data_IF_014102674281
#
_entry.id   IF_014102674281
#
_cell.length_a   1.000
_cell.length_b   1.000
_cell.length_c   1.000
_cell.angle_alpha   90.00
_cell.angle_beta   90.00
_cell.angle_gamma   90.00
#
_symmetry.space_group_name_H-M   'P 1'
#
loop_
_entity.id
_entity.type
_entity.pdbx_description
1 polymer ?
#
# COMPACT_ATOMS: atom_id res chain seq x y z
N UNK A 1 35.44 32.14 -34.56
CA UNK A 1 33.94 31.34 -34.66
C UNK A 1 33.89 29.89 -34.66
N UNK A 2 34.46 29.09 -33.11
CA UNK A 2 34.72 27.79 -33.13
C UNK A 2 33.26 26.95 -32.94
N UNK A 3 32.85 26.17 -33.47
CA UNK A 3 31.47 25.77 -33.18
C UNK A 3 31.79 24.14 -32.17
N UNK A 4 31.49 24.63 -30.76
CA UNK A 4 31.72 24.02 -30.01
C UNK A 4 30.16 22.37 -30.24
N UNK A 5 30.58 21.25 -30.54
CA UNK A 5 29.76 20.56 -30.31
C UNK A 5 29.53 19.71 -29.18
N UNK A 6 28.00 20.34 -28.73
CA UNK A 6 27.82 19.80 -27.50
C UNK A 6 27.37 18.24 -27.71
N UNK A 7 28.57 16.75 -27.26
CA UNK A 7 28.17 15.57 -27.18
C UNK A 7 26.62 15.37 -26.87
N UNK A 8 25.47 14.70 -26.70
CA UNK A 8 24.55 13.93 -26.07
C UNK A 8 24.99 13.40 -24.68
N UNK A 9 24.96 13.73 -23.29
CA UNK A 9 25.43 12.76 -22.03
C UNK A 9 24.51 11.40 -22.58
N UNK A 10 25.58 10.33 -22.70
CA UNK A 10 24.95 9.06 -22.53
C UNK A 10 24.58 9.01 -21.19
N UNK A 11 23.32 8.40 -20.97
CA UNK A 11 23.38 8.10 -19.33
C UNK A 11 24.30 6.88 -18.73
N UNK A 12 25.18 7.24 -17.59
CA UNK A 12 25.96 6.14 -17.47
C UNK A 12 25.45 4.95 -17.11
N UNK A 13 26.44 4.09 -18.05
CA UNK A 13 26.61 2.44 -18.23
C UNK A 13 26.20 2.01 -16.69
N UNK A 14 27.17 2.34 -15.13
CA UNK A 14 26.76 2.05 -14.03
C UNK A 14 25.23 2.03 -13.32
N UNK A 15 24.43 3.04 -13.98
CA UNK A 15 23.16 3.53 -13.32
C UNK A 15 22.09 2.63 -13.85
N UNK A 16 22.81 2.06 -15.26
CA UNK A 16 21.62 0.76 -15.85
C UNK A 16 22.12 -0.53 -15.02
N UNK A 17 23.19 -0.86 -14.73
CA UNK A 17 23.42 -2.04 -14.45
C UNK A 17 23.22 -1.71 -12.74
N UNK A 18 23.02 -1.02 -12.17
CA UNK A 18 22.27 -0.88 -10.81
C UNK A 18 21.03 -1.00 -10.68
N UNK A 19 20.08 -0.51 -11.49
CA UNK A 19 18.63 -0.36 -11.48
C UNK A 19 18.21 -1.71 -12.18
N UNK A 20 19.76 -2.88 -13.15
CA UNK A 20 19.06 -4.75 -12.84
C UNK A 20 19.11 -4.97 -11.85
N UNK A 21 19.99 -4.28 -10.54
CA UNK A 21 20.11 -5.30 -9.58
C UNK A 21 19.21 -5.03 -8.81
N UNK A 22 18.69 -4.16 -8.41
CA UNK A 22 17.41 -3.88 -8.00
C UNK A 22 16.46 -4.49 -7.73
N UNK A 23 16.03 -4.10 -9.34
CA UNK A 23 14.55 -5.37 -9.94
C UNK A 23 14.51 -6.95 -9.59
N UNK A 24 15.92 -7.27 -9.31
CA UNK A 24 16.19 -8.85 -8.97
C UNK A 24 16.11 -9.14 -7.55
N UNK A 25 16.07 -8.82 -6.42
CA UNK A 25 15.59 -8.92 -5.33
C UNK A 25 14.44 -8.79 -4.96
N UNK A 26 13.67 -7.79 -5.69
CA UNK A 26 11.87 -7.45 -5.26
C UNK A 26 11.31 -8.85 -6.41
N UNK A 27 11.80 -8.91 -7.50
CA UNK A 27 11.74 -10.57 -8.22
C UNK A 27 11.60 -11.92 -7.45
N UNK A 28 13.07 -11.41 -7.07
CA UNK A 28 13.48 -13.22 -5.97
C UNK A 28 12.17 -13.78 -4.70
N UNK A 29 11.79 -12.19 -4.21
CA UNK A 29 10.96 -12.37 -3.00
C UNK A 29 9.59 -12.80 -3.20
N UNK A 30 8.89 -12.25 -4.50
CA UNK A 30 7.73 -11.39 -4.93
C UNK A 30 7.25 -12.75 -5.99
N UNK A 31 7.85 -13.59 -6.74
CA UNK A 31 7.88 -13.70 -7.94
C UNK A 31 6.68 -14.50 -8.22
N UNK A 32 6.57 -15.77 -7.22
CA UNK A 32 5.27 -16.76 -7.29
C UNK A 32 3.69 -15.58 -6.79
N UNK A 33 3.93 -14.86 -6.30
CA UNK A 33 3.23 -14.03 -6.40
C UNK A 33 2.07 -13.32 -7.44
N UNK A 34 3.87 -12.64 -7.90
CA UNK A 34 3.12 -11.89 -8.60
C UNK A 34 3.12 -12.52 -10.39
N UNK A 35 3.80 -13.58 -9.98
CA UNK A 35 3.02 -14.73 -11.13
C UNK A 35 0.99 -14.96 -11.30
N UNK A 36 1.16 -15.14 -10.22
CA UNK A 36 -0.18 -15.18 -9.53
C UNK A 36 -1.04 -14.51 -9.92
N UNK A 37 -1.05 -13.15 -9.37
CA UNK A 37 -1.63 -11.82 -9.59
C UNK A 37 -1.76 -11.73 -11.27
N UNK A 38 -0.83 -11.82 -12.27
CA UNK A 38 -1.06 -12.10 -13.63
C UNK A 38 -1.73 -13.04 -13.99
N UNK A 39 -1.36 -14.27 -13.73
CA UNK A 39 -2.79 -15.14 -13.81
C UNK A 39 -3.56 -14.72 -13.75
N UNK A 40 -3.91 -14.35 -12.79
CA UNK A 40 -5.66 -14.03 -12.17
C UNK A 40 -6.22 -12.82 -12.96
N UNK A 41 -4.64 -11.78 -13.62
CA UNK A 41 -5.65 -10.50 -14.13
C UNK A 41 -5.31 -11.06 -15.46
N UNK A 42 -4.71 -12.46 -16.07
CA UNK A 42 -4.94 -12.64 -17.69
C UNK A 42 -6.49 -12.98 -17.61
N UNK A 43 -7.00 -13.46 -16.81
CA UNK A 43 -8.31 -14.38 -16.74
C UNK A 43 -9.30 -12.89 -17.16
N UNK A 44 -9.23 -12.34 -16.72
CA UNK A 44 -10.15 -10.98 -16.89
C UNK A 44 -9.89 -10.16 -17.94
N UNK A 45 -8.43 -10.18 -18.07
CA UNK A 45 -8.10 -9.53 -20.01
C UNK A 45 -8.37 -10.10 -21.16
N UNK A 46 -8.02 -11.52 -20.62
CA UNK A 46 -8.35 -12.39 -21.71
C UNK A 46 -9.57 -12.39 -22.27
N UNK A 47 -10.94 -12.36 -21.40
CA UNK A 47 -12.54 -11.92 -21.73
C UNK A 47 -12.17 -10.62 -22.22
N UNK A 48 -11.52 -10.11 -21.78
CA UNK A 48 -12.28 -8.48 -22.53
C UNK A 48 -11.28 -8.00 -23.52
N UNK A 49 -10.41 -8.70 -24.03
CA UNK A 49 -9.87 -8.53 -24.89
C UNK A 49 -10.46 -9.41 -26.56
N UNK A 50 -11.42 -10.51 -26.46
CA UNK A 50 -12.17 -11.17 -27.15
C UNK A 50 -13.45 -11.12 -26.91
N UNK A 51 -14.36 -10.25 -28.18
CA UNK A 51 -15.71 -10.01 -27.60
C UNK A 51 -16.56 -11.08 -27.54
N UNK A 52 -16.13 -12.29 -28.77
CA UNK A 52 -16.81 -13.52 -29.19
C UNK A 52 -16.41 -14.40 -27.94
N UNK A 53 -15.58 -14.34 -26.88
CA UNK A 53 -15.93 -14.78 -26.24
C UNK A 53 -16.97 -14.98 -24.72
N UNK A 54 -17.73 -13.80 -24.31
CA UNK A 54 -18.50 -13.60 -23.69
C UNK A 54 -20.07 -13.53 -24.56
N UNK A 55 -20.07 -14.01 -25.88
CA UNK A 55 -21.48 -14.16 -26.58
C UNK A 55 -21.29 -15.79 -26.35
N UNK A 56 -20.36 -15.89 -26.07
CA UNK A 56 -20.34 -17.70 -26.24
C UNK A 56 -20.44 -17.85 -24.89
N UNK A 57 -20.02 -17.52 -23.98
CA UNK A 57 -20.25 -17.69 -22.29
C UNK A 57 -21.43 -17.62 -21.90
N UNK A 58 -22.34 -16.92 -22.35
CA UNK A 58 -23.77 -16.48 -22.27
C UNK A 58 -25.11 -17.89 -23.48
N UNK A 59 -25.73 -18.18 -22.25
CA UNK A 59 -27.04 -19.33 -22.70
C UNK A 59 -28.12 -18.32 -23.48
N UNK A 60 -28.06 -19.08 -24.98
CA UNK A 60 -29.27 -18.66 -25.92
C UNK A 60 -30.73 -18.48 -24.75
N UNK A 61 -31.25 -17.15 -24.54
CA UNK A 61 -32.14 -17.22 -23.56
C UNK A 61 -32.33 -16.18 -22.73
N UNK A 62 -30.61 -16.09 -22.05
CA UNK A 62 -30.53 -14.96 -20.95
C UNK A 62 -29.95 -13.93 -21.23
N UNK A 63 -30.20 -13.36 -22.40
CA UNK A 63 -28.93 -12.31 -22.98
C UNK A 63 -29.41 -10.60 -22.10
N UNK A 64 -30.29 -10.46 -21.70
CA UNK A 64 -30.87 -9.23 -20.40
C UNK A 64 -30.32 -9.59 -19.10
N UNK A 65 -29.66 -10.58 -18.73
CA UNK A 65 -29.04 -10.79 -17.38
C UNK A 65 -27.83 -10.55 -17.60
N UNK A 66 -27.27 -9.86 -16.85
CA UNK A 66 -25.05 -10.16 -16.11
C UNK A 66 -25.02 -11.88 -15.95
N UNK A 67 -24.18 -12.17 -16.10
CA UNK A 67 -23.31 -12.86 -15.88
C UNK A 67 -22.22 -13.17 -15.37
N UNK A 68 -22.36 -14.33 -14.10
CA UNK A 68 -21.49 -14.12 -13.18
C UNK A 68 -20.19 -15.17 -13.42
N UNK A 69 -19.51 -14.89 -13.37
CA UNK A 69 -18.37 -16.01 -13.28
C UNK A 69 -17.05 -16.01 -12.43
N UNK A 70 -17.20 -16.91 -11.60
CA UNK A 70 -16.11 -17.28 -10.22
C UNK A 70 -15.07 -17.63 -10.97
N UNK A 71 -13.89 -16.63 -10.33
CA UNK A 71 -12.43 -17.44 -10.48
C UNK A 71 -11.81 -18.20 -9.55
N UNK A 72 -11.60 -19.46 -10.27
CA UNK A 72 -10.76 -20.81 -9.13
C UNK A 72 -9.89 -20.22 -8.19
N UNK A 73 -9.88 -21.02 -7.24
CA UNK A 73 -9.06 -20.53 -6.05
C UNK A 73 -8.75 -18.97 -5.57
N UNK A 74 -9.48 -17.72 -6.33
CA UNK A 74 -9.43 -16.72 -6.31
C UNK A 74 -10.95 -16.49 -5.73
N UNK A 75 -11.21 -15.86 -4.21
CA UNK A 75 -12.30 -15.62 -3.64
C UNK A 75 -13.00 -14.60 -4.08
N UNK A 76 -13.15 -14.42 -5.65
CA UNK A 76 -13.61 -13.00 -6.56
C UNK A 76 -14.58 -13.64 -7.82
N UNK A 77 -15.14 -12.96 -8.14
CA UNK A 77 -15.96 -13.06 -9.26
C UNK A 77 -15.64 -12.17 -10.46
N UNK A 78 -16.15 -12.42 -12.02
CA UNK A 78 -16.44 -11.20 -13.11
C UNK A 78 -17.73 -11.52 -13.58
N UNK A 79 -18.35 -10.48 -12.87
CA UNK A 79 -19.89 -9.88 -13.79
C UNK A 79 -19.52 -9.33 -15.29
N UNK A 80 -20.49 -10.13 -16.03
CA UNK A 80 -20.45 -9.54 -17.45
C UNK A 80 -21.61 -8.92 -18.06
N UNK A 81 -22.10 -7.53 -18.09
CA UNK A 81 -23.14 -7.43 -18.27
C UNK A 81 -24.11 -7.32 -19.89
N UNK A 82 -25.22 -7.30 -19.73
CA UNK A 82 -25.79 -7.19 -21.21
C UNK A 82 -24.83 -6.50 -22.49
N UNK A 83 -24.15 -5.48 -22.69
CA UNK A 83 -23.32 -5.12 -23.35
C UNK A 83 -21.80 -5.74 -23.20
N UNK A 84 -21.59 -6.50 -22.52
CA UNK A 84 -20.17 -6.85 -22.48
C UNK A 84 -19.29 -6.28 -21.65
N UNK A 85 -19.90 -5.21 -20.93
CA UNK A 85 -19.00 -4.75 -19.80
C UNK A 85 -18.80 -5.81 -18.58
N UNK A 86 -16.98 -5.59 -18.61
CA UNK A 86 -16.40 -6.33 -17.23
C UNK A 86 -17.04 -5.60 -16.06
N UNK A 87 -17.09 -6.39 -15.06
CA UNK A 87 -17.00 -5.55 -13.66
C UNK A 87 -17.05 -6.86 -12.82
N UNK A 88 -15.37 -6.59 -11.96
CA UNK A 88 -14.80 -7.42 -11.18
C UNK A 88 -15.55 -7.49 -9.62
N UNK A 89 -16.30 -8.55 -8.72
CA UNK A 89 -17.10 -8.46 -7.91
C UNK A 89 -16.11 -9.40 -6.69
N UNK A 90 -16.61 -8.94 -5.50
CA UNK A 90 -16.09 -9.89 -4.29
C UNK A 90 -16.27 -10.83 -3.99
N UNK A 91 -16.75 -11.98 -3.85
CA UNK A 91 -17.36 -13.24 -3.84
C UNK A 91 -18.36 -13.10 -3.04
N UNK A 92 -18.15 -12.08 -1.82
CA UNK A 92 -19.38 -12.12 -1.23
C UNK A 92 -20.59 -11.50 -0.95
N UNK A 93 -21.51 -11.90 -0.66
CA UNK A 93 -23.11 -11.62 -1.06
C UNK A 93 -23.39 -11.71 -3.20
N UNK A 94 -22.35 -12.37 -3.93
CA UNK A 94 -22.08 -12.71 -5.18
C UNK A 94 -23.76 -13.73 -5.52
N UNK A 95 -24.96 -13.61 -6.12
CA UNK A 95 -25.42 -14.90 -6.02
C UNK A 95 -24.73 -15.94 -6.45
N UNK A 96 -25.51 -17.44 -6.72
CA UNK A 96 -25.11 -18.69 -7.17
C UNK A 96 -24.45 -18.19 -9.10
N UNK A 97 -23.14 -17.80 -9.05
CA UNK A 97 -22.38 -17.93 -10.82
C UNK A 97 -21.71 -19.17 -10.64
N UNK A 98 -21.63 -19.03 -12.06
CA UNK A 98 -21.16 -20.55 -12.90
C UNK A 98 -19.47 -20.43 -12.43
N UNK A 99 -18.84 -21.75 -12.56
CA UNK A 99 -17.82 -21.91 -12.41
C UNK A 99 -16.76 -21.51 -13.74
N UNK A 100 -16.10 -20.90 -14.04
CA UNK A 100 -15.23 -20.77 -15.32
C UNK A 100 -14.76 -22.13 -15.37
N UNK A 101 -14.11 -22.77 -14.99
CA UNK A 101 -13.82 -24.65 -15.33
C UNK A 101 -15.02 -25.37 -16.15
N UNK A 102 -16.24 -25.34 -14.78
CA UNK A 102 -17.00 -25.73 -16.07
C UNK A 102 -17.73 -25.09 -17.10
N UNK A 103 -17.85 -23.99 -17.92
CA UNK A 103 -18.03 -23.63 -18.87
C UNK A 103 -16.40 -23.35 -19.53
N UNK A 104 -15.34 -23.72 -19.64
CA UNK A 104 -13.87 -24.28 -19.64
C UNK A 104 -14.43 -25.61 -20.74
N UNK A 105 -15.37 -26.41 -20.23
CA UNK A 105 -15.89 -27.59 -20.86
C UNK A 105 -16.16 -27.55 -22.33
N UNK A 106 -16.75 -26.55 -22.77
CA UNK A 106 -16.54 -26.07 -24.10
C UNK A 106 -15.58 -25.65 -25.51
N UNK A 107 -15.14 -26.77 -25.58
CA UNK A 107 -14.02 -26.86 -27.10
C UNK A 107 -13.46 -25.24 -27.36
N UNK A 108 -14.63 -24.74 -28.01
CA UNK A 108 -14.34 -23.75 -28.96
C UNK A 108 -14.14 -22.14 -28.06
N UNK A 109 -14.61 -22.46 -26.60
CA UNK A 109 -14.28 -21.03 -25.07
C UNK A 109 -13.32 -21.61 -24.81
N UNK A 110 -12.73 -22.94 -24.35
CA UNK A 110 -11.25 -23.34 -24.06
C UNK A 110 -10.09 -22.60 -24.93
N UNK A 111 -10.19 -23.18 -26.46
CA UNK A 111 -9.20 -22.55 -27.39
C UNK A 111 -9.77 -21.17 -27.79
N UNK A 112 -10.11 -20.45 -27.68
CA UNK A 112 -10.02 -19.04 -27.72
C UNK A 112 -9.97 -18.14 -26.53
N UNK A 113 -10.17 -18.69 -25.32
CA UNK A 113 -9.13 -17.93 -24.15
C UNK A 113 -7.77 -18.73 -24.17
N UNK A 114 -7.59 -20.15 -24.83
CA UNK A 114 -5.74 -20.32 -25.06
C UNK A 114 -5.08 -19.64 -25.63
N UNK A 115 -5.60 -19.19 -27.07
CA UNK A 115 -5.27 -18.35 -27.78
C UNK A 115 -4.91 -16.90 -27.25
N UNK A 116 -5.55 -16.30 -26.79
CA UNK A 116 -5.42 -15.00 -26.30
C UNK A 116 -4.59 -14.93 -25.00
N UNK A 117 -4.46 -16.11 -24.15
CA UNK A 117 -3.48 -15.97 -22.73
C UNK A 117 -1.96 -15.84 -22.67
N UNK A 118 -1.19 -15.86 -24.07
CA UNK A 118 0.19 -15.61 -23.80
C UNK A 118 0.14 -14.01 -24.02
N UNK A 119 -1.13 -13.31 -24.66
CA UNK A 119 -1.24 -12.03 -25.01
C UNK A 119 -1.78 -11.09 -23.57
N UNK A 120 -2.90 -11.64 -23.23
CA UNK A 120 -3.32 -11.31 -21.65
C UNK A 120 -2.51 -11.44 -20.99
N UNK A 121 -1.53 -12.74 -20.65
CA UNK A 121 -0.33 -12.33 -19.27
C UNK A 121 0.43 -11.22 -19.62
N UNK A 122 1.13 -10.95 -20.94
CA UNK A 122 2.19 -10.03 -21.05
C UNK A 122 1.51 -8.78 -20.99
N UNK A 123 0.16 -8.83 -21.15
CA UNK A 123 -0.48 -7.17 -20.61
C UNK A 123 -1.12 -7.32 -18.97
N UNK A 124 -0.85 -8.81 -18.32
CA UNK A 124 -1.24 -8.55 -17.00
C UNK A 124 0.11 -8.21 -16.46
N UNK A 125 1.09 -8.52 -17.12
CA UNK A 125 2.66 -8.22 -16.62
C UNK A 125 3.18 -6.72 -16.65
N UNK A 126 2.62 -6.11 -17.43
CA UNK A 126 2.84 -4.81 -17.94
C UNK A 126 2.39 -3.53 -17.04
N UNK A 127 0.87 -4.46 -17.29
CA UNK A 127 0.09 -3.37 -16.21
C UNK A 127 0.76 -3.60 -14.40
N UNK A 128 1.40 -4.67 -13.84
CA UNK A 128 2.24 -4.51 -12.78
C UNK A 128 3.30 -3.84 -12.38
N UNK A 129 3.87 -4.15 -14.02
CA UNK A 129 5.47 -3.52 -13.67
C UNK A 129 5.34 -2.24 -13.23
N UNK A 130 4.75 -0.92 -13.48
CA UNK A 130 5.05 -0.06 -12.59
C UNK A 130 5.10 -0.13 -11.32
N UNK A 131 4.69 -1.04 -10.37
CA UNK A 131 4.71 -1.16 -8.95
C UNK A 131 5.59 -1.96 -8.61
N UNK A 132 5.93 -2.44 -9.35
CA UNK A 132 7.39 -3.67 -8.84
C UNK A 132 8.78 -2.98 -9.32
N UNK A 133 8.82 -2.04 -9.48
CA UNK A 133 10.26 -1.24 -9.92
C UNK A 133 10.01 -0.27 -9.15
N UNK A 134 11.75 -0.56 -8.84
CA UNK A 134 12.28 0.38 -7.32
C UNK A 134 12.39 1.62 -7.46
N UNK A 135 11.76 2.27 -6.73
CA UNK A 135 11.23 4.17 -6.76
C UNK A 135 10.94 4.85 -7.58
N UNK A 136 9.84 4.25 -8.56
CA UNK A 136 8.89 4.54 -9.43
C UNK A 136 8.15 4.70 -8.97
N UNK A 137 7.42 6.12 -8.51
CA UNK A 137 6.21 6.42 -8.50
C UNK A 137 4.67 5.83 -9.51
N UNK A 138 4.38 5.16 -9.93
CA UNK A 138 3.47 4.64 -10.70
C UNK A 138 2.02 6.27 -10.86
N UNK A 139 2.05 6.40 -12.22
CA UNK A 139 1.21 7.62 -12.40
C UNK A 139 -0.64 7.14 -11.92
N UNK A 140 -1.62 8.20 -11.58
CA UNK A 140 -2.93 7.76 -11.36
C UNK A 140 -3.38 7.07 -12.37
N UNK A 141 -3.51 7.45 -13.61
CA UNK A 141 -3.83 6.58 -14.47
C UNK A 141 -3.55 4.85 -14.53
N UNK A 142 -2.35 4.83 -14.37
CA UNK A 142 -1.65 3.57 -14.04
C UNK A 142 -2.36 3.00 -12.98
N UNK A 143 -2.54 3.38 -11.29
CA UNK A 143 -2.70 2.87 -10.28
C UNK A 143 -4.21 2.52 -10.99
N UNK A 144 -5.24 3.11 -11.53
CA UNK A 144 -6.55 3.31 -11.68
C UNK A 144 -7.08 1.82 -12.82
N UNK A 145 -5.90 2.02 -14.00
CA UNK A 145 -5.70 0.74 -14.65
C UNK A 145 -5.70 -0.50 -14.09
N UNK A 146 -5.05 -0.62 -13.39
CA UNK A 146 -5.19 -2.00 -12.00
C UNK A 146 -5.99 -2.05 -10.93
N UNK A 147 -6.61 -1.16 -10.37
CA UNK A 147 -6.93 -1.04 -9.00
C UNK A 147 -8.37 -1.16 -9.77
N UNK A 148 -9.03 -1.12 -10.86
CA UNK A 148 -10.16 -1.93 -11.31
C UNK A 148 -10.46 -3.41 -11.37
N UNK A 149 -9.41 -3.63 -11.42
CA UNK A 149 -9.00 -5.55 -11.17
C UNK A 149 -9.21 -5.50 -9.52
N UNK A 150 -8.87 -5.01 -8.49
CA UNK A 150 -8.26 -5.12 -7.42
C UNK A 150 -9.45 -6.09 -6.60
N UNK A 151 -10.78 -6.50 -6.67
CA UNK A 151 -11.35 -7.67 -6.29
C UNK A 151 -10.48 -9.23 -6.75
N UNK A 152 -9.47 -9.28 -7.86
CA UNK A 152 -9.11 -10.20 -8.22
C UNK A 152 -8.14 -10.44 -7.82
N UNK A 153 -7.14 -9.26 -6.85
CA UNK A 153 -5.74 -9.43 -6.58
C UNK A 153 -5.51 -8.79 -5.48
N UNK A 154 -6.78 -7.94 -4.50
CA UNK A 154 -6.22 -7.37 -3.20
C UNK A 154 -5.70 -8.61 -2.14
N UNK A 155 -6.29 -9.48 -2.38
CA UNK A 155 -5.77 -11.10 -1.04
C UNK A 155 -4.04 -11.25 -1.20
N UNK A 156 -4.10 -11.28 -3.05
CA UNK A 156 -2.27 -11.54 -3.45
C UNK A 156 -1.69 -10.44 -3.44
N UNK A 157 -2.13 -9.30 -3.18
CA UNK A 157 -1.42 -7.82 -2.89
C UNK A 157 -1.00 -7.91 -1.29
N UNK A 158 -2.09 -7.98 -0.80
CA UNK A 158 -1.79 -8.17 0.67
C UNK A 158 -0.76 -9.24 0.85
N UNK A 159 -1.17 -10.45 0.29
CA UNK A 159 0.13 -11.92 0.94
C UNK A 159 1.51 -11.26 0.32
N UNK A 160 2.10 -10.73 -0.94
CA UNK A 160 3.33 -10.47 -1.52
C UNK A 160 3.80 -9.02 -0.40
N UNK A 161 2.43 -7.73 0.09
CA UNK A 161 2.90 -6.77 0.84
C UNK A 161 3.90 -7.42 1.95
N UNK A 162 2.93 -8.70 2.77
CA UNK A 162 3.38 -9.04 3.92
C UNK A 162 4.44 -10.09 4.02
N UNK A 163 4.89 -10.66 2.48
CA UNK A 163 6.52 -11.36 2.48
C UNK A 163 7.27 -10.07 2.43
N UNK A 164 6.98 -9.11 1.92
CA UNK A 164 8.58 -7.86 1.60
C UNK A 164 8.24 -7.35 3.27
N UNK A 165 7.30 -7.16 3.67
CA UNK A 165 7.50 -6.51 4.88
C UNK A 165 8.48 -7.94 6.04
N UNK A 166 7.98 -9.54 5.66
CA UNK A 166 9.17 -10.09 6.61
C UNK A 166 10.54 -10.20 5.85
N UNK A 167 10.73 -9.70 4.43
CA UNK A 167 12.23 -9.69 4.04
C UNK A 167 12.83 -7.85 4.59
N UNK A 168 11.99 -7.29 4.57
CA UNK A 168 12.41 -6.38 5.43
C UNK A 168 12.80 -5.88 7.07
N UNK A 169 11.85 -7.11 7.91
CA UNK A 169 12.12 -7.14 9.13
C UNK A 169 13.96 -8.22 8.83
N UNK A 170 13.94 -9.23 8.49
CA UNK A 170 15.55 -9.96 7.88
C UNK A 170 16.31 -8.79 7.74
N UNK A 171 16.49 -7.94 6.87
CA UNK A 171 17.39 -6.98 6.84
C UNK A 171 17.28 -5.98 7.73
N UNK A 172 16.99 -5.56 8.53
CA UNK A 172 16.50 -5.07 9.78
C UNK A 172 17.64 -5.65 10.87
N UNK A 173 16.91 -6.85 10.95
CA UNK A 173 17.82 -7.70 12.77
C UNK A 173 18.81 -8.26 11.64
N UNK A 174 19.69 -8.41 10.16
CA UNK A 174 20.78 -8.61 9.98
C UNK A 174 21.74 -6.99 10.06
N UNK A 175 20.71 -5.77 9.74
CA UNK A 175 21.76 -4.59 9.85
C UNK A 175 22.12 -4.23 11.59
N UNK A 176 21.23 -4.51 12.18
CA UNK A 176 21.29 -4.28 13.81
C UNK A 176 22.63 -5.14 14.02
N UNK A 177 23.05 -5.94 14.00
CA UNK A 177 23.90 -7.38 14.42
C UNK A 177 25.05 -6.69 13.61
N UNK A 178 25.35 -6.43 12.22
CA UNK A 178 26.48 -5.87 11.36
C UNK A 178 26.37 -4.61 11.80
N UNK A 179 27.14 -4.03 13.34
CA UNK A 179 27.66 -2.94 13.33
C UNK A 179 28.52 -2.03 12.66
N UNK A 180 28.50 -2.23 11.30
CA UNK A 180 29.91 -1.81 10.17
C UNK A 180 28.68 -0.46 9.91
N UNK A 181 29.23 0.63 9.59
CA UNK A 181 28.93 1.82 9.18
C UNK A 181 29.45 1.83 7.78
N UNK A 182 29.84 0.91 6.73
CA UNK A 182 30.04 0.75 5.46
C UNK A 182 28.58 0.54 4.81
N UNK A 183 28.48 0.94 4.03
CA UNK A 183 27.11 1.04 3.18
C UNK A 183 27.26 -0.59 2.78
N UNK A 184 26.22 -0.78 2.95
CA UNK A 184 25.79 -2.66 2.61
C UNK A 184 24.61 -2.52 1.12
N UNK A 185 24.86 -3.37 0.12
CA UNK A 185 24.17 -3.62 -1.34
C UNK A 185 22.16 -3.83 -0.31
N UNK A 186 22.22 -4.27 0.79
CA UNK A 186 21.01 -4.14 1.40
C UNK A 186 20.07 -2.72 1.96
N UNK A 187 21.02 -1.48 1.88
CA UNK A 187 19.73 -0.57 2.36
C UNK A 187 19.42 0.16 1.31
N UNK A 188 19.78 -0.28 -0.43
CA UNK A 188 19.03 -0.03 -1.35
C UNK A 188 17.95 -0.65 -1.59
N UNK A 189 17.73 -2.11 -1.45
CA UNK A 189 17.03 -3.03 -1.32
C UNK A 189 15.52 -2.55 -0.48
N UNK A 190 16.32 -2.16 0.84
CA UNK A 190 15.27 -1.52 1.88
C UNK A 190 13.78 -0.51 1.22
N UNK A 191 15.08 0.87 0.55
CA UNK A 191 13.84 1.49 -0.23
C UNK A 191 13.25 1.01 -1.28
N UNK A 192 13.71 -0.19 -2.01
CA UNK A 192 13.13 -0.34 -3.14
C UNK A 192 12.00 -1.45 -2.23
N UNK A 193 12.29 -2.40 -1.10
CA UNK A 193 10.93 -3.03 -0.78
C UNK A 193 9.85 -2.26 -0.56
N UNK A 194 10.21 -1.53 0.60
CA UNK A 194 9.47 -0.86 1.47
C UNK A 194 8.63 0.16 0.43
N UNK A 195 8.76 1.01 -1.21
CA UNK A 195 8.27 1.32 -1.72
C UNK A 195 7.16 0.93 -2.35
N UNK A 196 7.66 -0.29 -2.64
CA UNK A 196 7.01 -1.52 -3.27
C UNK A 196 5.75 -2.35 -2.75
N UNK A 197 5.93 -2.45 -1.37
CA UNK A 197 4.97 -2.67 -0.23
C UNK A 197 3.96 -1.55 0.03
N UNK A 198 4.51 -0.66 0.01
CA UNK A 198 3.00 0.63 0.16
C UNK A 198 2.45 0.36 -1.07
N UNK A 199 2.70 0.11 -2.60
CA UNK A 199 1.74 -0.31 -3.71
C UNK A 199 0.97 -1.07 -3.14
N UNK A 200 1.35 -2.19 -2.94
CA UNK A 200 0.47 -3.24 -2.77
C UNK A 200 -0.94 -3.50 -1.41
N UNK A 201 0.17 -2.76 -0.69
CA UNK A 201 -1.17 -2.41 0.55
C UNK A 201 -2.14 -1.56 0.13
N UNK A 202 -2.14 -0.30 -0.31
CA UNK A 202 -2.96 0.51 -1.13
C UNK A 202 -4.31 -0.15 -1.65
N UNK A 203 -3.39 -1.39 -2.90
CA UNK A 203 -4.19 -1.80 -3.98
C UNK A 203 -5.13 -3.32 -2.68
N UNK A 204 -4.91 -3.35 -2.09
CA UNK A 204 -5.44 -4.23 -0.87
C UNK A 204 -6.40 -3.51 0.06
N UNK A 205 -5.72 -2.14 0.16
CA UNK A 205 -6.80 -1.64 1.39
C UNK A 205 -8.66 -0.72 1.36
N UNK A 206 -8.81 -1.30 0.06
CA UNK A 206 -10.28 -1.07 -0.09
C UNK A 206 -10.93 -2.81 -0.39
N UNK A 207 -10.62 -3.87 0.39
CA UNK A 207 -11.08 -5.41 0.68
C UNK A 207 -11.55 -5.35 1.95
N UNK A 208 -12.49 -6.20 2.04
CA UNK A 208 -13.40 -5.99 3.32
C UNK A 208 -12.84 -6.37 4.26
N UNK A 209 -13.31 -5.80 5.65
CA UNK A 209 -12.99 -5.99 6.59
C UNK A 209 -12.21 -6.66 7.09
N UNK A 210 -13.22 -8.14 7.11
CA UNK A 210 -13.24 -9.60 7.51
C UNK A 210 -11.97 -10.55 7.16
N UNK A 211 -11.62 -10.50 5.85
CA UNK A 211 -10.95 -11.05 5.11
C UNK A 211 -9.60 -10.83 4.98
N UNK A 212 -8.83 -9.42 5.15
CA UNK A 212 -7.98 -8.68 5.79
C UNK A 212 -7.73 -9.10 7.29
N UNK A 213 -8.70 -9.11 8.27
CA UNK A 213 -8.72 -9.37 9.69
C UNK A 213 -7.83 -10.99 9.44
N UNK A 214 -8.81 -11.66 8.47
CA UNK A 214 -8.15 -12.86 8.82
C UNK A 214 -6.57 -14.01 8.77
N UNK A 215 -6.47 -12.55 7.84
CA UNK A 215 -5.13 -12.92 6.92
C UNK A 215 -4.07 -11.51 8.19
N UNK A 216 -4.70 -10.85 8.75
CA UNK A 216 -4.00 -10.36 9.82
C UNK A 216 -3.98 -11.09 11.53
N UNK A 217 -4.76 -11.84 11.50
CA UNK A 217 -4.70 -12.84 12.97
C UNK A 217 -3.47 -13.99 12.40
N UNK A 218 -3.37 -14.40 11.31
CA UNK A 218 -2.20 -15.43 11.23
C UNK A 218 -1.27 -14.51 10.76
N UNK A 219 -0.90 -13.44 10.77
CA UNK A 219 0.33 -12.29 10.87
C UNK A 219 0.89 -11.69 12.21
N UNK A 220 -0.13 -12.00 12.73
CA UNK A 220 0.41 -10.72 14.28
C UNK A 220 0.92 -11.79 15.65
N UNK A 221 0.90 -12.84 15.20
CA UNK A 221 1.94 -13.89 16.33
C UNK A 221 2.76 -13.36 17.23
N UNK A 222 3.48 -11.88 16.44
CA UNK A 222 4.81 -11.76 17.38
C UNK A 222 4.29 -10.44 18.15
N UNK A 223 3.07 -9.98 18.63
CA UNK A 223 2.35 -9.01 19.16
C UNK A 223 2.42 -7.13 18.35
N UNK A 224 2.73 -7.65 17.27
CA UNK A 224 2.65 -6.19 16.98
C UNK A 224 1.76 -6.02 16.20
N UNK A 225 1.25 -4.41 15.97
CA UNK A 225 0.05 -3.84 15.59
C UNK A 225 0.45 -3.92 13.81
N UNK A 226 -0.49 -4.31 13.20
CA UNK A 226 -0.45 -4.44 11.51
C UNK A 226 -0.60 -3.25 10.98
N UNK A 227 -0.18 -2.25 10.97
CA UNK A 227 0.36 -1.18 10.30
C UNK A 227 2.03 -0.97 10.55
N UNK A 228 2.34 -1.74 12.14
CA UNK A 228 4.00 -1.04 12.79
C UNK A 228 5.09 -1.19 11.22
N UNK A 229 4.79 -2.60 10.49
CA UNK A 229 6.17 -2.51 9.36
C UNK A 229 6.07 -1.93 8.41
N UNK A 230 4.86 -0.94 8.15
CA UNK A 230 5.12 0.23 7.43
C UNK A 230 5.41 1.74 8.36
N UNK A 231 4.51 1.96 9.12
CA UNK A 231 5.05 3.05 9.87
C UNK A 231 6.66 3.22 10.24
N UNK A 232 7.45 2.48 11.24
CA UNK A 232 8.25 2.08 11.14
C UNK A 232 9.29 2.46 10.42
N UNK A 233 9.15 2.47 8.81
CA UNK A 233 10.14 2.87 8.05
C UNK A 233 10.35 4.58 8.13
N UNK A 234 9.66 5.10 9.08
CA UNK A 234 9.19 5.98 8.92
C UNK A 234 9.51 7.69 8.03
N UNK A 235 8.65 7.00 6.85
CA UNK A 235 8.54 7.77 5.65
C UNK A 235 6.89 8.39 5.86
N UNK A 236 6.58 9.53 5.55
CA UNK A 236 5.04 9.93 5.37
C UNK A 236 4.69 8.71 4.52
N UNK A 237 5.26 8.42 3.52
CA UNK A 237 4.30 7.48 2.33
C UNK A 237 4.03 6.49 2.71
N UNK A 238 5.07 5.75 3.49
CA UNK A 238 4.56 4.13 3.99
C UNK A 238 3.73 4.38 5.60
N UNK A 239 3.62 5.67 6.51
CA UNK A 239 2.91 5.86 7.05
C UNK A 239 1.17 6.16 6.58
N UNK A 240 1.16 6.60 5.42
CA UNK A 240 -0.04 6.35 4.87
C UNK A 240 -0.74 5.47 4.38
N UNK A 241 0.13 4.62 3.63
CA UNK A 241 -0.26 3.06 3.36
C UNK A 241 -0.24 2.54 5.06
N UNK A 242 0.10 2.50 5.91
CA UNK A 242 -0.23 1.58 7.26
C UNK A 242 -1.67 2.30 7.52
N UNK A 243 -1.84 3.43 7.64
CA UNK A 243 -3.06 4.31 8.29
C UNK A 243 -4.03 3.67 7.10
N UNK A 244 -4.09 3.59 5.80
CA UNK A 244 -5.15 2.82 5.19
C UNK A 244 -5.18 1.64 5.10
N UNK A 245 -4.20 0.77 5.44
CA UNK A 245 -4.14 -0.56 5.81
C UNK A 245 -5.44 -1.06 7.39
N UNK A 246 -4.66 0.35 8.32
CA UNK A 246 -5.71 -0.02 9.59
C UNK A 246 -7.38 0.30 9.58
N UNK A 247 -7.15 1.48 8.99
CA UNK A 247 -8.52 1.74 8.53
C UNK A 247 -9.46 0.35 7.83
N UNK A 248 -8.81 -0.26 7.21
CA UNK A 248 -9.13 -1.48 6.24
C UNK A 248 -9.37 -2.46 7.13
N UNK A 249 -8.44 -2.53 7.96
CA UNK A 249 -8.80 -3.66 8.87
C UNK A 249 -9.86 -3.53 9.82
N UNK A 250 -10.52 -1.87 10.24
CA UNK A 250 -11.35 -1.80 11.24
C UNK A 250 -11.42 -1.99 12.80
N UNK A 251 -12.53 -2.77 13.53
CA UNK A 251 -12.94 -2.96 14.48
C UNK A 251 -12.41 -4.52 14.82
N UNK A 252 -12.04 -4.53 13.68
CA UNK A 252 -11.36 -6.40 13.73
C UNK A 252 -10.06 -6.37 14.57
N UNK A 253 -9.09 -5.37 14.34
CA UNK A 253 -7.66 -5.08 14.79
C UNK A 253 -7.66 -4.25 16.10
N UNK A 254 -8.84 -3.92 16.47
CA UNK A 254 -8.94 -2.72 17.73
C UNK A 254 -7.85 -3.31 19.06
N UNK A 255 -8.58 -4.42 19.15
CA UNK A 255 -7.86 -5.64 20.81
C UNK A 255 -6.03 -5.20 20.08
N UNK A 256 -5.74 -5.69 19.07
CA UNK A 256 -4.18 -5.64 18.64
C UNK A 256 -3.73 -4.25 19.43
N UNK A 257 -4.19 -3.08 18.57
CA UNK A 257 -3.26 -1.82 19.24
C UNK A 257 -3.57 -1.73 20.34
N UNK A 258 -4.87 -1.79 21.05
CA UNK A 258 -4.89 -1.63 22.32
C UNK A 258 -3.62 -2.59 22.98
N UNK A 259 -3.62 -3.73 22.95
CA UNK A 259 -2.71 -4.44 23.79
C UNK A 259 -1.43 -4.09 23.33
N UNK A 260 -0.77 -3.40 21.91
CA UNK A 260 0.37 -2.63 21.76
C UNK A 260 0.23 -1.05 22.17
N UNK A 261 -0.50 -0.44 22.75
CA UNK A 261 -0.44 0.54 23.66
C UNK A 261 -0.63 0.35 25.16
N UNK A 262 -1.39 -0.23 25.50
CA UNK A 262 -1.06 -1.37 26.84
C UNK A 262 0.58 -1.31 27.34
N UNK A 263 1.04 -2.06 26.61
CA UNK A 263 2.19 -3.04 26.75
C UNK A 263 3.97 -2.03 26.51
N UNK A 264 3.68 -1.14 25.16
CA UNK A 264 4.71 -0.77 24.58
C UNK A 264 5.45 -0.24 25.38
N UNK A 265 6.67 -0.08 25.52
CA UNK A 265 7.83 1.02 25.92
C UNK A 265 8.23 1.84 24.89
N UNK A 266 8.62 1.13 23.77
CA UNK A 266 9.29 1.93 22.82
C UNK A 266 8.19 3.02 21.77
N UNK A 267 8.76 4.64 21.77
CA UNK A 267 7.72 5.57 21.91
C UNK A 267 7.32 5.72 20.62
N UNK A 268 7.90 4.76 19.38
CA UNK A 268 7.52 4.59 18.11
C UNK A 268 6.73 3.27 18.18
N UNK A 269 6.43 2.30 18.90
CA UNK A 269 5.50 1.43 18.88
C UNK A 269 4.38 2.00 19.44
N UNK A 270 4.38 3.19 20.20
CA UNK A 270 3.15 3.83 20.98
C UNK A 270 2.68 4.60 20.24
N UNK A 271 3.71 5.15 18.94
CA UNK A 271 2.90 6.22 17.62
C UNK A 271 2.23 5.46 16.93
N UNK A 272 3.08 4.06 16.37
CA UNK A 272 2.11 3.36 15.62
C UNK A 272 1.06 2.55 16.06
N UNK A 273 0.86 2.64 17.35
CA UNK A 273 -0.51 2.23 17.66
C UNK A 273 -1.90 3.03 17.89
N UNK A 274 -1.40 4.24 18.51
CA UNK A 274 -1.97 5.30 18.31
C UNK A 274 -2.57 6.04 17.41
N UNK A 275 -1.95 6.13 15.83
CA UNK A 275 -1.81 6.61 14.37
C UNK A 275 -2.43 4.96 13.91
N UNK A 276 -2.35 4.03 13.70
CA UNK A 276 -3.79 3.15 13.97
C UNK A 276 -5.10 3.09 14.50
N UNK A 277 -5.25 3.72 15.52
CA UNK A 277 -6.40 3.85 16.42
C UNK A 277 -6.92 4.73 15.75
N UNK A 278 -6.36 5.65 15.62
CA UNK A 278 -7.10 7.52 15.16
C UNK A 278 -7.35 6.65 13.63
N UNK A 279 -6.70 5.80 12.98
CA UNK A 279 -7.37 5.90 11.74
C UNK A 279 -8.22 5.07 11.62
N UNK A 280 -8.71 4.12 12.19
CA UNK A 280 -9.78 3.31 12.34
C UNK A 280 -10.87 4.07 12.85
N UNK A 281 -10.48 4.78 14.03
CA UNK A 281 -11.84 6.32 14.24
C UNK A 281 -12.53 6.82 13.48
N UNK A 282 -11.48 7.95 12.49
CA UNK A 282 -11.72 8.44 11.19
C UNK A 282 -12.69 7.33 10.31
N UNK A 283 -12.07 6.20 9.90
CA UNK A 283 -13.33 5.98 8.94
C UNK A 283 -14.24 4.83 9.64
N UNK A 284 -14.37 4.88 11.08
CA UNK A 284 -15.28 3.82 11.82
C UNK A 284 -15.85 4.54 12.86
N UNK A 285 -17.02 6.02 12.44
CA UNK A 285 -17.79 6.62 13.45
C UNK A 285 -18.20 5.93 14.71
N UNK A 286 -18.65 4.57 14.57
CA UNK A 286 -19.58 3.77 15.59
C UNK A 286 -17.86 3.39 16.67
N UNK A 287 -17.02 3.51 16.38
CA UNK A 287 -16.13 2.87 16.98
C UNK A 287 -15.02 4.06 17.94
N UNK A 288 -15.27 5.39 17.19
CA UNK A 288 -14.40 6.80 17.63
C UNK A 288 -14.33 6.85 19.07
N UNK A 289 -15.88 6.46 19.67
CA UNK A 289 -16.04 7.04 21.45
C UNK A 289 -15.13 6.56 22.12
N UNK A 290 -14.85 5.16 21.80
CA UNK A 290 -14.67 3.73 22.61
C UNK A 290 -13.49 3.97 22.49
N UNK A 291 -12.40 4.32 21.54
CA UNK A 291 -11.25 4.77 20.90
C UNK A 291 -10.64 6.00 21.54
N UNK A 292 -11.35 6.62 21.47
CA UNK A 292 -10.60 7.99 22.09
C UNK A 292 -10.86 7.91 23.82
N UNK A 293 -11.62 7.24 24.36
CA UNK A 293 -11.85 6.48 25.98
C UNK A 293 -10.66 6.13 26.04
N UNK A 294 -10.38 5.22 25.23
CA UNK A 294 -9.17 4.22 25.74
C UNK A 294 -7.67 4.66 25.55
N UNK A 295 -7.92 5.47 24.31
CA UNK A 295 -6.43 6.68 24.42
C UNK A 295 -6.01 7.78 25.49
N UNK A 296 -7.02 8.39 26.30
CA UNK A 296 -7.23 9.04 26.89
C UNK A 296 -7.08 8.52 28.14
N UNK A 297 -7.18 7.73 28.66
CA UNK A 297 -7.12 6.51 29.76
C UNK A 297 -5.73 5.86 29.42
N UNK A 298 -5.26 5.73 28.58
CA UNK A 298 -3.68 5.03 28.16
C UNK A 298 -2.75 6.38 28.65
N UNK A 299 -3.18 7.44 28.13
CA UNK A 299 -2.13 9.16 28.10
C UNK A 299 -2.31 9.27 29.73
N UNK A 300 -3.07 9.32 30.33
CA UNK A 300 -3.16 9.92 31.67
C UNK A 300 -2.34 8.64 32.64
N UNK A 301 -2.11 7.17 31.92
CA UNK A 301 -1.18 6.94 32.71
C UNK A 301 -0.10 6.06 32.05
N UNK A 302 0.36 7.18 30.99
CA UNK A 302 1.71 7.07 30.60
C UNK A 302 2.68 7.67 31.14
N UNK A 303 2.76 8.57 31.86
CA UNK A 303 3.53 9.61 32.71
C UNK A 303 4.12 8.69 33.70
N UNK A 304 3.57 7.38 34.48
CA UNK A 304 3.97 6.42 35.50
C UNK A 304 4.90 5.64 34.35
N UNK A 305 5.01 5.61 33.29
CA UNK A 305 5.25 4.24 32.93
C UNK A 305 6.68 4.79 32.05
N UNK A 306 7.65 4.06 32.21
CA UNK A 306 9.11 3.70 32.17
C UNK A 306 8.87 3.59 30.13
N UNK A 307 9.33 4.83 29.46
CA UNK A 307 9.23 4.77 28.42
C UNK A 307 10.60 5.32 27.56
N UNK A 308 10.94 5.21 26.44
CA UNK A 308 12.43 5.16 25.63
C UNK A 308 12.66 7.06 25.58
N UNK A 309 11.38 7.72 25.10
CA UNK A 309 11.22 9.12 24.82
C UNK A 309 9.83 9.69 25.38
N UNK A 310 9.82 9.99 26.80
CA UNK A 310 8.72 10.73 27.14
C UNK A 310 7.71 11.81 26.20
N UNK A 311 9.06 12.60 25.73
CA UNK A 311 8.53 13.95 25.03
C UNK A 311 7.47 13.36 24.06
N UNK A 312 8.44 12.35 23.07
CA UNK A 312 7.84 11.94 22.05
C UNK A 312 6.31 11.24 22.26
N UNK A 313 6.20 10.16 23.30
CA UNK A 313 5.16 10.04 23.47
C UNK A 313 3.99 10.50 24.00
N UNK A 314 4.54 11.91 24.49
CA UNK A 314 3.54 12.81 25.11
C UNK A 314 3.10 13.64 24.20
N UNK A 315 3.69 13.97 23.09
CA UNK A 315 2.94 14.61 21.56
C UNK A 315 2.59 13.79 20.74
N UNK A 316 2.79 12.12 21.08
CA UNK A 316 2.02 11.21 20.28
C UNK A 316 0.35 10.98 20.65
N UNK A 317 0.35 11.22 22.32
CA UNK A 317 -0.62 11.29 22.92
C UNK A 317 -1.76 12.23 22.73
N UNK A 318 -0.83 13.83 22.55
CA UNK A 318 -1.93 14.88 22.58
C UNK A 318 -2.06 15.06 20.96
N UNK A 319 -1.36 14.70 20.17
CA UNK A 319 -1.25 14.39 18.60
C UNK A 319 -3.14 13.47 18.31
N UNK A 320 -3.46 12.44 18.65
CA UNK A 320 -4.13 11.69 18.39
C UNK A 320 -5.30 12.22 19.35
N UNK A 321 -5.31 12.37 20.39
CA UNK A 321 -6.99 13.12 20.83
C UNK A 321 -7.29 14.55 20.35
N UNK A 322 -6.03 15.32 19.83
CA UNK A 322 -6.40 16.09 19.27
C UNK A 322 -7.65 15.91 17.99
N UNK A 323 -6.40 15.21 17.05
CA UNK A 323 -7.50 14.42 16.15
C UNK A 323 -9.10 13.63 16.30
N UNK A 324 -8.82 12.99 17.27
CA UNK A 324 -9.84 12.31 17.73
C UNK A 324 -10.92 13.17 18.53
N UNK A 325 -10.71 14.54 18.76
CA UNK A 325 -11.56 15.37 19.07
C UNK A 325 -12.43 16.63 17.37
N UNK A 326 -11.75 16.16 16.63
CA UNK A 326 -12.33 16.63 15.25
C UNK A 326 -13.64 16.47 15.22
N UNK A 327 -14.72 17.20 14.64
CA UNK A 327 -15.80 16.79 14.05
C UNK A 327 -15.71 16.40 12.86
N UNK A 328 -16.85 15.27 12.36
CA UNK A 328 -16.63 15.26 11.19
C UNK A 328 -16.93 16.11 10.11
N UNK A 329 -16.02 16.01 9.11
CA UNK A 329 -15.26 17.22 8.24
C UNK A 329 -15.01 18.63 8.82
N UNK A 330 -14.00 18.66 10.18
CA UNK A 330 -12.97 19.79 10.15
C UNK A 330 -11.90 18.96 9.58
N UNK A 331 -11.39 20.46 8.95
CA UNK A 331 -10.29 19.96 8.27
C UNK A 331 -9.07 19.97 9.25
N UNK A 332 -7.81 18.81 7.89
CA UNK A 332 -6.62 18.84 8.23
C UNK A 332 -6.08 20.23 8.19
N UNK A 333 -4.94 20.61 9.11
CA UNK A 333 -4.16 22.12 8.53
C UNK A 333 -3.54 21.97 7.56
N UNK A 334 -3.85 23.03 6.71
CA UNK A 334 -3.17 22.69 5.47
C UNK A 334 -1.69 23.11 5.17
N UNK A 335 -1.08 23.40 6.16
CA UNK A 335 0.54 24.17 6.51
C UNK A 335 1.25 22.15 6.54
N UNK A 336 0.20 21.01 7.23
CA UNK A 336 0.99 20.28 7.22
C UNK A 336 0.95 19.60 5.37
N UNK A 337 -0.31 19.62 4.93
CA UNK A 337 0.05 19.18 3.57
C UNK A 337 0.78 19.88 2.68
N UNK A 338 0.91 20.88 2.95
CA UNK A 338 1.92 22.01 1.98
C UNK A 338 3.39 21.36 2.05
N UNK A 339 3.23 20.95 3.14
CA UNK A 339 4.57 20.51 3.83
C UNK A 339 5.24 18.89 3.02
N UNK A 340 4.36 18.34 2.99
CA UNK A 340 4.23 17.05 1.76
C UNK A 340 4.12 17.50 0.45
N UNK A 341 4.11 18.82 -0.27
CA UNK A 341 3.89 18.93 -1.82
C UNK A 341 2.32 18.35 -1.99
N UNK A 342 1.33 18.21 -0.83
CA UNK A 342 -0.01 17.44 -1.47
C UNK A 342 -1.02 18.66 -1.32
N UNK A 343 -1.70 19.08 -2.28
CA UNK A 343 -2.66 20.02 -2.88
C UNK A 343 -4.24 19.54 -1.96
N UNK A 344 -5.17 19.94 -1.60
CA UNK A 344 -6.29 19.32 -0.89
C UNK A 344 -7.36 19.66 -1.99
N UNK A 345 -7.27 20.24 -3.62
CA UNK A 345 -8.01 20.17 -4.16
C UNK A 345 -8.21 18.39 -4.68
N UNK A 346 -6.95 17.80 -4.42
CA UNK A 346 -6.68 16.44 -5.02
C UNK A 346 -6.26 16.44 -6.64
N UNK A 347 -6.66 17.63 -7.08
CA UNK A 347 -5.99 18.67 -8.67
C UNK A 347 -4.41 18.37 -8.45
N UNK A 348 -3.63 18.03 -6.99
CA UNK A 348 -2.13 18.33 -7.21
C UNK A 348 -1.27 16.76 -7.51
N UNK A 349 -0.51 16.61 -7.29
CA UNK A 349 0.72 15.43 -7.57
C UNK A 349 0.42 13.85 -6.45
N UNK A 350 -0.53 14.02 -5.65
CA UNK A 350 -0.36 13.07 -4.38
C UNK A 350 0.17 12.95 -3.77
N UNK A 351 0.38 12.23 -3.10
CA UNK A 351 0.94 12.00 -1.45
C UNK A 351 2.02 11.08 -2.33
N UNK A 352 1.89 10.18 -3.12
CA UNK A 352 3.46 9.04 -3.48
C UNK A 352 4.52 10.25 -4.37
N UNK A 353 4.94 11.24 -3.52
CA UNK A 353 5.73 12.48 -4.18
C UNK A 353 7.58 12.01 -3.46
N UNK A 354 8.30 12.39 -3.61
CA UNK A 354 9.70 12.62 -2.68
C UNK A 354 9.80 12.94 -1.20
N UNK A 355 9.17 14.27 -1.42
CA UNK A 355 8.99 14.77 -0.13
C UNK A 355 8.21 13.77 0.78
N UNK A 356 6.92 12.97 0.59
CA UNK A 356 6.08 12.25 1.59
C UNK A 356 7.35 10.86 1.97
N UNK A 357 8.21 10.72 0.84
CA UNK A 357 9.07 9.47 1.45
C UNK A 357 10.27 9.92 2.06
N UNK A 358 10.73 11.26 2.12
CA UNK A 358 11.53 12.20 3.05
C UNK A 358 11.09 12.42 4.47
N UNK A 359 10.11 12.44 4.30
CA UNK A 359 9.84 13.31 5.63
C UNK A 359 9.35 12.11 6.45
N UNK A 360 9.68 12.35 8.40
CA UNK A 360 9.23 11.00 9.07
C UNK A 360 8.06 11.65 9.55
N UNK A 361 6.79 11.08 9.65
CA UNK A 361 5.69 11.09 10.52
C UNK A 361 5.32 11.60 11.69
N UNK A 362 6.68 11.19 12.11
CA UNK A 362 6.81 11.72 13.95
C UNK A 362 7.32 13.39 13.90
N UNK A 363 7.89 13.63 13.06
CA UNK A 363 7.97 15.19 12.91
C UNK A 363 6.86 16.17 13.39
N UNK A 364 7.31 17.53 13.93
CA UNK A 364 6.92 18.59 14.74
C UNK A 364 5.91 19.07 13.16
N UNK A 365 4.84 19.21 13.15
CA UNK A 365 3.86 20.00 11.81
C UNK A 365 3.62 21.13 12.26
N UNK A 366 3.46 22.64 11.31
CA UNK A 366 3.56 24.26 11.83
C UNK A 366 2.65 23.96 13.07
N UNK A 367 1.40 23.79 13.19
CA UNK A 367 0.44 23.39 14.06
C UNK A 367 1.09 22.46 15.82
N UNK A 368 2.01 22.10 15.62
CA UNK A 368 2.84 21.77 16.65
C UNK A 368 2.45 20.24 17.17
N UNK A 369 1.24 19.42 16.49
CA UNK A 369 1.13 18.22 16.25
C UNK A 369 2.18 17.34 15.31
N UNK A 370 1.68 16.06 16.03
CA UNK A 370 3.01 15.47 14.51
C UNK A 370 2.38 15.29 13.15
N UNK A 371 3.68 15.45 12.25
CA UNK A 371 2.79 15.25 10.85
C UNK A 371 1.98 14.60 10.46
N UNK A 372 2.54 13.02 11.02
CA UNK A 372 1.68 11.67 10.77
C UNK A 372 -0.01 12.16 10.94
N UNK A 373 -0.26 12.42 12.43
CA UNK A 373 -1.69 12.73 12.90
C UNK A 373 -2.21 14.33 12.36
N UNK A 374 -1.38 15.30 11.91
CA UNK A 374 -2.00 16.31 11.42
C UNK A 374 -2.31 15.72 9.73
N UNK A 375 -1.86 15.34 9.29
CA UNK A 375 -2.15 14.76 7.81
C UNK A 375 -2.94 13.30 7.55
N UNK A 376 -3.39 12.90 8.89
CA UNK A 376 -4.04 11.60 8.69
C UNK A 376 -5.34 11.80 7.92
N UNK A 377 -6.50 12.63 8.38
CA UNK A 377 -7.45 12.74 7.51
C UNK A 377 -7.63 13.23 6.48
N UNK A 378 -6.53 13.55 5.65
CA UNK A 378 -6.42 14.21 4.18
C UNK A 378 -6.66 12.40 3.62
N UNK A 379 -5.30 12.17 4.17
CA UNK A 379 -4.56 10.78 3.59
C UNK A 379 -5.53 9.68 3.88
N UNK A 380 -6.66 9.42 4.89
CA UNK A 380 -7.46 8.79 4.96
C UNK A 380 -9.43 9.14 3.96
N UNK A 381 -9.21 10.76 3.74
CA UNK A 381 -10.64 11.03 2.71
C UNK A 381 -10.26 10.31 0.95
N UNK A 382 -8.91 10.84 1.14
CA UNK A 382 -8.62 10.76 -0.34
C UNK A 382 -8.48 8.85 -1.09
N UNK A 383 -8.86 8.65 -2.28
CA UNK A 383 -9.42 7.58 -2.84
C UNK A 383 -7.79 6.83 -2.89
N UNK A 384 -7.26 5.49 -2.83
CA UNK A 384 -6.15 4.91 -3.38
C UNK A 384 -5.35 5.33 -4.80
N UNK A 385 -6.22 6.19 -5.60
CA UNK A 385 -6.10 6.33 -6.60
C UNK A 385 -5.15 8.11 -6.16
N UNK A 386 -6.01 8.82 -5.66
CA UNK A 386 -5.35 10.08 -5.33
C UNK A 386 -4.48 10.25 -4.99
N UNK A 387 -3.76 9.07 -3.76
CA UNK A 387 -2.63 9.47 -3.64
C UNK A 387 -1.21 9.47 -4.48
N UNK A 388 -1.45 8.67 -5.96
CA UNK A 388 -0.67 9.18 -7.14
C UNK A 388 -0.43 10.35 -7.59
N UNK A 389 0.36 10.44 -8.06
CA UNK A 389 0.31 11.82 -9.61
C UNK A 389 -0.45 11.75 -10.42
N UNK A 390 -1.02 12.70 -11.04
CA UNK A 390 -1.71 12.98 -11.73
C UNK A 390 -0.91 12.71 -13.71
N UNK A 391 0.14 13.35 -13.47
CA UNK A 391 0.62 13.63 -15.05
C UNK A 391 1.66 11.55 -15.25
N UNK A 392 1.10 11.23 -16.65
CA UNK A 392 2.14 10.07 -17.14
C UNK A 392 3.52 10.48 -17.48
N UNK A 393 3.31 12.01 -18.04
CA UNK A 393 4.67 12.73 -18.18
C UNK A 393 6.28 12.68 -17.06
N UNK A 394 5.49 12.55 -16.04
CA UNK A 394 6.15 13.01 -14.91
C UNK A 394 6.40 10.98 -14.31
N UNK A 395 7.08 10.18 -15.44
CA UNK A 395 7.44 8.92 -14.08
C UNK A 395 7.96 9.75 -12.88
N UNK A 396 7.75 9.86 -11.80
CA UNK A 396 8.27 10.74 -10.71
C UNK A 396 9.33 9.22 -10.04
N UNK A 397 10.51 9.17 -10.69
CA UNK A 397 11.65 8.73 -9.96
C UNK A 397 11.80 9.14 -8.89
N UNK A 398 12.06 8.29 -7.75
CA UNK A 398 12.46 8.55 -6.24
C UNK A 398 14.17 8.54 -6.91
N UNK A 399 14.55 10.17 -6.72
CA UNK A 399 15.74 10.08 -6.95
C UNK A 399 16.69 10.49 -5.99
N UNK A 400 17.00 9.13 -5.47
CA UNK A 400 17.20 9.58 -4.12
C UNK A 400 19.05 9.27 -4.14
N UNK A 401 20.16 10.39 -3.16
CA UNK A 401 21.04 9.96 -3.11
C UNK A 401 21.62 8.86 -2.50
N UNK A 402 22.40 8.15 -2.57
CA UNK A 402 23.22 7.28 -1.23
C UNK A 402 22.96 7.61 -0.10
N UNK A 403 23.18 8.55 0.36
CA UNK A 403 23.70 9.10 1.77
C UNK A 403 21.80 9.54 2.20
N UNK A 404 20.84 9.60 1.25
CA UNK A 404 19.51 10.30 1.62
C UNK A 404 19.06 8.63 2.08
N UNK A 405 19.08 7.78 1.03
CA UNK A 405 18.70 6.11 0.81
C UNK A 405 19.24 5.58 2.88
N UNK A 406 20.50 5.83 2.99
CA UNK A 406 21.39 5.27 4.13
C UNK A 406 20.31 6.10 5.05
N UNK A 407 20.00 7.34 5.15
CA UNK A 407 19.42 8.12 6.49
C UNK A 407 18.04 7.12 6.77
N UNK A 408 17.55 7.42 5.54
CA UNK A 408 15.96 6.83 5.34
C UNK A 408 16.22 5.31 6.23
N UNK A 409 16.62 4.33 5.90
CA UNK A 409 16.98 3.67 6.19
C UNK A 409 17.31 3.01 7.87
N UNK A 410 18.26 4.16 8.31
CA UNK A 410 18.65 4.03 9.40
C UNK A 410 17.49 4.45 10.49
N UNK A 411 16.95 5.73 9.77
CA UNK A 411 15.83 5.71 10.93
C UNK A 411 14.73 4.77 11.14
N UNK A 412 14.58 3.98 10.22
CA UNK A 412 14.10 2.76 10.73
C UNK A 412 14.49 1.44 11.73
N UNK A 413 15.92 2.07 11.92
CA UNK A 413 16.55 0.92 12.76
C UNK A 413 17.53 1.59 14.06
N UNK A 414 17.48 2.89 13.86
CA UNK A 414 17.63 3.84 15.19
C UNK A 414 16.54 4.64 16.22
N UNK A 415 16.77 4.45 17.30
CA UNK A 415 15.42 5.17 18.17
C UNK A 415 15.84 6.26 17.66
N UNK A 416 16.99 7.50 17.44
CA UNK A 416 17.29 8.56 17.43
C UNK A 416 18.26 8.88 16.35
N UNK A 417 17.92 8.90 15.10
CA UNK A 417 19.13 9.90 14.11
C UNK A 417 19.71 10.42 15.04
N UNK A 418 21.18 9.98 14.88
CA UNK A 418 22.43 10.96 15.02
C UNK A 418 22.34 11.85 14.24
N UNK A 419 22.29 13.26 14.74
CA UNK A 419 22.35 14.54 13.98
C UNK A 419 24.17 14.29 13.26
#
# INVERSE_FOLDING_TARGET
>A
MEQRTLSPDRPNQETRERSQNFGSVIAAIGSDDLVRMADTLAIGLAIEMEPTTWESIRTPGESARPVILKIPDVPAAIEIDPSGRLRPLRQHGVPVGEEIDKLMTSAGLRSRLHNVRAKSRDIAFDLLAPFTLPGRFPSRTEFQSIFRWAPLIELLAYALATRYLKALEDLRERARVEANPAFSPGECNYCAITHTMAHFVLMSSDAPDYRLVEAARSSTLNGWSPSLGFTRARTVWLAAAGAKLAAAFGSGALECYLRTLATARHAFRIFDALFGLTAIALSHDHAREEILQAVMHHAQRAGDRSVDDIDCVTLAFRSAIEVLKWRAGEHSPLAALDRLGWSRDHEGDGLASPAAFRLDPTETAPNGMMLGFSALPAILRASPAQHYPRSKARVYRLKLRETEMLQIARRAWLLRPTE
#
